data_IF_111288502084
#
_entry.id   IF_111288502084
#
_cell.length_a   1.000
_cell.length_b   1.000
_cell.length_c   1.000
_cell.angle_alpha   90.00
_cell.angle_beta   90.00
_cell.angle_gamma   90.00
#
_symmetry.space_group_name_H-M   'P 1'
#
loop_
_entity.id
_entity.type
_entity.pdbx_description
1 polymer ?
#
# COMPACT_ATOMS: atom_id res chain seq x y z
N UNK A 1 26.65 16.32 -8.00
CA UNK A 1 25.82 16.36 -6.46
C UNK A 1 24.58 15.75 -6.03
N UNK A 2 23.85 15.94 -7.58
CA UNK A 2 22.14 14.87 -7.43
C UNK A 2 22.62 13.45 -7.95
N UNK A 3 22.96 12.85 -8.57
CA UNK A 3 23.33 11.45 -8.70
C UNK A 3 23.68 10.68 -7.18
N UNK A 4 24.82 11.21 -6.63
CA UNK A 4 25.60 11.07 -5.26
C UNK A 4 24.11 10.93 -4.42
N UNK A 5 23.42 11.96 -4.38
CA UNK A 5 22.10 11.93 -3.25
C UNK A 5 21.05 10.86 -3.19
N UNK A 6 20.91 10.74 -4.81
CA UNK A 6 19.92 9.29 -5.30
C UNK A 6 20.34 8.03 -4.69
N UNK A 7 21.85 7.91 -5.12
CA UNK A 7 22.47 6.83 -4.65
C UNK A 7 22.27 6.63 -3.04
N UNK A 8 21.83 7.66 -2.20
CA UNK A 8 21.82 7.63 -0.81
C UNK A 8 20.46 7.17 -1.09
N UNK A 9 19.39 7.92 -1.22
CA UNK A 9 17.96 8.14 -1.00
C UNK A 9 17.52 6.75 -0.15
N UNK A 10 16.66 6.56 0.63
CA UNK A 10 15.95 5.78 1.37
C UNK A 10 14.18 6.19 1.04
N UNK A 11 14.01 5.22 0.69
CA UNK A 11 12.33 5.42 -0.06
C UNK A 11 11.59 4.86 1.64
N UNK A 12 10.63 5.00 1.33
CA UNK A 12 9.35 4.98 2.25
C UNK A 12 8.77 3.42 1.92
N UNK A 13 7.99 2.90 3.45
CA UNK A 13 7.65 1.93 3.30
C UNK A 13 6.83 1.53 1.83
N UNK A 14 5.93 -0.08 2.04
CA UNK A 14 5.93 -0.49 0.50
C UNK A 14 4.39 -1.07 1.26
N UNK A 15 3.64 -1.22 0.27
CA UNK A 15 2.51 -2.11 0.80
C UNK A 15 1.84 -2.86 -0.45
N UNK A 16 0.81 -4.25 0.28
CA UNK A 16 0.14 -4.80 -0.28
C UNK A 16 -0.99 -4.27 -0.28
N UNK A 17 -2.13 -4.34 -1.41
CA UNK A 17 -3.29 -3.78 -1.59
C UNK A 17 -4.70 -4.72 -2.09
N UNK A 18 -5.48 -4.97 -1.12
CA UNK A 18 -6.47 -6.12 -1.88
C UNK A 18 -7.68 -5.67 -2.33
N UNK A 19 -7.97 -5.75 -3.43
CA UNK A 19 -9.24 -4.84 -4.17
C UNK A 19 -10.35 -5.91 -3.80
N UNK A 20 -11.19 -5.51 -3.32
CA UNK A 20 -12.30 -6.51 -3.34
C UNK A 20 -13.86 -6.18 -4.06
N UNK A 21 -14.73 -6.89 -4.60
CA UNK A 21 -15.91 -6.84 -4.71
C UNK A 21 -16.79 -7.64 -4.02
N UNK A 22 -17.73 -7.07 -3.05
CA UNK A 22 -18.54 -7.86 -2.32
C UNK A 22 -20.14 -7.80 -2.61
N UNK A 23 -20.84 -8.60 -2.46
CA UNK A 23 -22.42 -8.45 -2.93
C UNK A 23 -23.47 -8.72 -1.51
N UNK A 24 -22.73 -8.51 -0.29
CA UNK A 24 -23.09 -8.18 1.21
C UNK A 24 -23.96 -6.49 1.12
N UNK A 25 -24.85 -6.74 2.53
CA UNK A 25 -25.05 -5.29 2.71
C UNK A 25 -24.09 -4.90 3.44
N UNK A 26 -22.79 -4.01 3.17
CA UNK A 26 -21.36 -3.23 3.94
C UNK A 26 -21.68 -2.65 5.12
N UNK A 27 -22.98 -1.93 4.92
CA UNK A 27 -23.38 -0.86 6.43
C UNK A 27 -24.02 -2.03 7.16
N UNK A 28 -24.75 -2.91 7.10
CA UNK A 28 -24.61 -3.98 8.20
C UNK A 28 -23.72 -4.57 8.53
N UNK A 29 -22.83 -4.79 8.17
CA UNK A 29 -21.41 -5.59 8.44
C UNK A 29 -20.61 -4.13 9.22
N UNK A 30 -20.76 -2.80 9.67
CA UNK A 30 -20.75 -1.85 10.29
C UNK A 30 -19.66 -0.94 9.21
N UNK A 31 -19.58 -0.85 7.87
CA UNK A 31 -18.73 0.10 7.47
C UNK A 31 -20.07 1.13 6.98
N UNK A 32 -19.12 2.20 6.93
CA UNK A 32 -19.70 3.20 6.26
C UNK A 32 -18.69 4.39 5.25
N UNK A 33 -18.64 5.38 5.02
CA UNK A 33 -18.17 6.07 3.99
C UNK A 33 -16.77 6.93 4.66
N UNK A 34 -16.34 6.23 6.08
CA UNK A 34 -15.14 6.28 7.03
C UNK A 34 -14.62 5.38 6.57
N UNK A 35 -13.04 5.74 7.09
CA UNK A 35 -11.83 4.61 7.16
C UNK A 35 -11.95 3.80 8.16
N UNK A 36 -11.45 2.61 8.10
CA UNK A 36 -11.08 1.72 9.57
C UNK A 36 -9.47 1.68 9.65
N UNK A 37 -9.28 2.11 10.28
CA UNK A 37 -7.82 1.51 10.73
C UNK A 37 -7.54 0.18 11.64
N UNK A 38 -7.88 -0.64 11.18
CA UNK A 38 -7.40 -1.82 12.45
C UNK A 38 -6.15 -1.91 12.85
N UNK A 39 -6.02 -1.97 13.71
CA UNK A 39 -4.57 -2.13 14.33
C UNK A 39 -4.41 -2.76 15.48
N UNK A 40 -3.52 -3.72 15.73
CA UNK A 40 -3.56 -4.62 17.08
C UNK A 40 -3.45 -3.85 18.55
N UNK A 41 -3.82 -4.04 20.01
CA UNK A 41 -3.58 -3.47 21.05
C UNK A 41 -2.16 -3.70 21.36
N UNK A 42 -1.50 -2.88 20.68
CA UNK A 42 -0.11 -3.08 21.47
C UNK A 42 0.87 -1.67 21.15
N UNK A 43 2.12 -0.63 21.11
CA UNK A 43 2.30 -0.25 20.87
C UNK A 43 2.91 0.33 19.54
N UNK A 44 2.56 1.50 18.86
CA UNK A 44 2.36 1.49 17.49
C UNK A 44 3.92 1.70 16.87
N UNK A 45 4.83 1.87 17.90
CA UNK A 45 6.30 2.14 17.01
C UNK A 45 6.54 0.50 17.23
N UNK A 46 6.14 -0.42 17.93
CA UNK A 46 6.90 -1.46 18.41
C UNK A 46 6.05 -2.30 17.10
N UNK A 47 4.56 -2.37 17.08
CA UNK A 47 3.98 -2.83 15.70
C UNK A 47 4.45 -2.51 14.82
N UNK A 48 4.64 -1.24 13.98
CA UNK A 48 5.82 -0.92 13.13
C UNK A 48 6.61 -1.59 12.54
N UNK A 49 7.36 -1.85 13.43
CA UNK A 49 8.81 -2.44 13.34
C UNK A 49 8.81 -3.77 12.98
N UNK A 50 7.89 -4.58 13.66
CA UNK A 50 7.55 -5.92 13.44
C UNK A 50 6.72 -6.01 12.24
N UNK A 51 5.86 -5.21 11.65
CA UNK A 51 4.95 -5.29 10.60
C UNK A 51 6.53 -5.26 9.16
N UNK A 52 7.63 -4.59 9.46
CA UNK A 52 8.76 -4.24 8.49
C UNK A 52 9.17 -5.22 8.65
N UNK A 53 9.23 -6.53 9.40
CA UNK A 53 10.75 -7.12 9.79
C UNK A 53 9.24 -8.60 9.53
N UNK A 54 8.06 -8.88 9.43
CA UNK A 54 7.53 -10.20 9.92
C UNK A 54 7.98 -10.67 8.76
N UNK A 55 7.77 -12.32 9.10
CA UNK A 55 7.52 -13.34 8.50
C UNK A 55 6.64 -13.36 7.31
N UNK A 56 6.71 -13.18 6.12
CA UNK A 56 5.10 -13.06 5.37
C UNK A 56 5.13 -14.54 5.22
N UNK A 57 5.89 -15.61 4.93
CA UNK A 57 5.91 -17.00 4.94
C UNK A 57 5.13 -18.02 5.95
N UNK A 58 4.50 -16.87 6.98
CA UNK A 58 3.91 -17.68 8.26
C UNK A 58 2.43 -17.35 8.41
N UNK A 59 1.09 -18.25 8.44
CA UNK A 59 -0.09 -18.50 8.18
C UNK A 59 -0.63 -17.45 9.10
N UNK A 60 -0.30 -16.82 9.76
CA UNK A 60 -0.83 -15.59 10.75
C UNK A 60 -1.52 -14.77 9.60
N UNK A 61 -2.64 -13.73 9.76
CA UNK A 61 -3.50 -13.16 9.64
C UNK A 61 -2.75 -11.89 9.84
N UNK A 62 -2.80 -10.72 8.83
CA UNK A 62 -1.85 -9.24 9.00
C UNK A 62 -3.09 -8.52 10.03
N UNK A 63 -3.08 -8.44 11.09
CA UNK A 63 -3.44 -7.25 11.92
C UNK A 63 -3.07 -5.85 12.14
N UNK A 64 -2.64 -5.47 11.65
CA UNK A 64 -2.89 -3.93 11.04
C UNK A 64 -3.17 -3.95 9.52
N UNK A 65 -4.48 -2.99 9.04
CA UNK A 65 -4.74 -2.65 8.12
C UNK A 65 -5.71 -1.73 7.85
N UNK A 66 -5.79 -1.08 7.02
CA UNK A 66 -6.63 0.16 6.55
C UNK A 66 -7.27 -0.16 5.49
N UNK A 67 -8.93 -0.24 5.33
CA UNK A 67 -10.03 -0.41 4.99
C UNK A 67 -10.59 0.61 4.78
N UNK A 68 -11.09 0.43 3.64
CA UNK A 68 -11.96 1.72 2.51
C UNK A 68 -12.86 1.26 1.80
N UNK A 69 -14.26 1.43 1.76
CA UNK A 69 -15.08 1.23 1.09
C UNK A 69 -15.63 2.44 0.21
N UNK A 70 -15.30 2.05 -1.22
CA UNK A 70 -15.07 2.91 -2.35
C UNK A 70 -16.36 3.85 -2.67
N UNK A 71 -17.37 2.52 -2.96
CA UNK A 71 -18.93 2.65 -3.22
C UNK A 71 -19.51 3.51 -2.07
N UNK A 72 -19.37 3.23 -0.67
CA UNK A 72 -20.09 4.39 -0.23
C UNK A 72 -18.82 5.54 0.09
N UNK A 73 -18.17 5.69 -0.36
CA UNK A 73 -17.59 7.61 -0.41
C UNK A 73 -18.20 7.56 -1.74
N UNK A 74 -18.01 7.39 -2.94
CA UNK A 74 -18.36 7.93 -3.55
C UNK A 74 -19.40 7.02 -4.75
N UNK A 75 -21.05 7.06 -3.82
CA UNK A 75 -22.26 7.05 -4.28
C UNK A 75 -22.56 6.40 -5.95
N UNK A 76 -22.53 7.27 -6.67
CA UNK A 76 -22.49 7.46 -8.22
C UNK A 76 -21.39 6.24 -8.84
N UNK A 77 -20.52 5.50 -7.60
CA UNK A 77 -20.10 4.43 -8.13
C UNK A 77 -21.08 2.92 -8.48
N UNK A 78 -21.47 2.88 -7.64
CA UNK A 78 -22.22 2.07 -6.84
C UNK A 78 -23.21 1.40 -8.06
N UNK A 79 -23.01 -0.14 -8.07
CA UNK A 79 -23.77 -0.50 -9.27
C UNK A 79 -25.24 -0.95 -9.05
N UNK A 80 -25.71 -0.56 -7.60
CA UNK A 80 -27.34 -1.01 -7.19
C UNK A 80 -26.76 -2.31 -6.58
N UNK A 81 -25.96 -3.33 -6.75
CA UNK A 81 -25.34 -4.50 -6.03
C UNK A 81 -24.41 -4.96 -5.63
N UNK A 82 -23.25 -4.46 -5.93
CA UNK A 82 -21.44 -4.68 -5.53
C UNK A 82 -21.58 -3.65 -5.15
N UNK A 83 -20.74 -3.93 -3.92
CA UNK A 83 -19.79 -2.88 -2.97
C UNK A 83 -18.31 -3.18 -3.16
N UNK A 84 -17.57 -2.23 -3.68
CA UNK A 84 -16.35 -2.25 -3.90
C UNK A 84 -15.16 -1.73 -2.54
N UNK A 85 -14.18 -2.47 -1.94
CA UNK A 85 -13.34 -2.44 -0.43
C UNK A 85 -11.78 -2.19 -1.01
N UNK A 86 -10.94 -1.37 -0.85
CA UNK A 86 -9.75 -1.54 -0.88
C UNK A 86 -9.03 -1.18 0.71
N UNK A 87 -8.26 -2.87 0.62
CA UNK A 87 -7.65 -3.34 1.80
C UNK A 87 -6.27 -3.13 1.75
N UNK A 88 -5.55 -2.05 2.54
CA UNK A 88 -4.00 -1.96 2.73
C UNK A 88 -3.41 -2.47 3.67
N UNK A 89 -2.10 -3.10 3.88
CA UNK A 89 -1.41 -3.95 4.55
C UNK A 89 0.24 -3.16 4.61
N UNK A 90 1.04 -2.59 5.43
CA UNK A 90 2.36 -2.31 4.72
C UNK A 90 3.33 -3.26 4.87
N UNK A 91 4.27 -3.49 4.01
CA UNK A 91 4.92 -4.74 4.84
C UNK A 91 6.72 -4.13 3.72
N UNK A 92 7.88 -5.15 4.48
CA UNK A 92 8.77 -5.08 3.65
C UNK A 92 8.87 -5.04 2.51
N UNK A 93 9.86 -4.66 1.47
CA UNK A 93 9.68 -4.90 0.13
C UNK A 93 10.86 -6.42 -0.08
N UNK A 94 11.58 -6.56 0.83
CA UNK A 94 12.51 -7.53 1.00
C UNK A 94 11.95 -9.09 0.14
N UNK A 95 11.10 -8.93 0.86
CA UNK A 95 10.05 -10.03 0.31
C UNK A 95 9.73 -10.25 -0.75
N UNK A 96 9.84 -9.50 -1.56
CA UNK A 96 9.56 -9.26 -3.15
C UNK A 96 10.77 -9.04 -4.09
N UNK A 97 11.97 -9.21 -3.21
CA UNK A 97 13.65 -8.70 -4.51
C UNK A 97 13.23 -9.90 -5.36
N UNK A 98 13.17 -11.36 -4.81
CA UNK A 98 13.25 -12.28 -5.32
C UNK A 98 12.94 -12.38 -6.83
N UNK A 99 11.75 -11.73 -6.79
CA UNK A 99 10.75 -11.75 -7.68
C UNK A 99 10.94 -10.56 -9.05
N UNK A 100 11.54 -9.41 -8.54
CA UNK A 100 11.79 -8.37 -9.43
C UNK A 100 11.89 -8.42 -10.21
N UNK A 101 12.86 -9.29 -11.61
CA UNK A 101 13.08 -9.61 -12.77
C UNK A 101 12.14 -10.22 -13.66
N UNK A 102 11.10 -10.62 -12.67
CA UNK A 102 9.74 -11.53 -13.23
C UNK A 102 8.80 -10.37 -14.47
N UNK A 103 9.07 -9.36 -14.89
CA UNK A 103 8.19 -8.39 -15.30
C UNK A 103 7.15 -9.13 -16.44
N UNK A 104 7.60 -10.10 -16.88
CA UNK A 104 6.43 -10.17 -17.80
C UNK A 104 5.30 -11.60 -17.72
N UNK A 105 6.16 -12.31 -16.99
CA UNK A 105 5.82 -13.66 -16.54
C UNK A 105 5.75 -14.05 -15.47
N UNK A 106 4.76 -14.10 -14.93
CA UNK A 106 5.00 -14.20 -13.32
C UNK A 106 5.15 -15.67 -13.25
N UNK A 107 6.02 -16.21 -12.28
CA UNK A 107 6.83 -17.42 -11.64
C UNK A 107 5.32 -18.25 -11.25
N UNK A 108 5.39 -19.23 -11.12
CA UNK A 108 4.18 -20.11 -10.35
C UNK A 108 4.63 -20.01 -8.59
N UNK A 109 5.55 -19.49 -8.46
CA UNK A 109 6.29 -19.43 -7.07
C UNK A 109 5.61 -17.91 -6.37
N UNK A 110 6.04 -16.73 -7.47
CA UNK A 110 5.30 -15.91 -7.21
C UNK A 110 4.25 -15.39 -6.92
N UNK A 111 2.67 -16.62 -7.79
CA UNK A 111 1.31 -16.57 -7.94
C UNK A 111 1.08 -17.35 -6.72
N UNK A 112 1.89 -18.47 -6.09
CA UNK A 112 1.66 -18.97 -4.68
C UNK A 112 1.97 -17.92 -3.67
N UNK A 113 2.68 -17.02 -3.51
CA UNK A 113 3.56 -16.21 -2.54
C UNK A 113 2.34 -15.25 -2.68
N UNK A 114 1.52 -14.38 -3.90
CA UNK A 114 0.22 -13.44 -3.72
C UNK A 114 -0.67 -13.91 -3.48
N UNK A 115 -0.97 -15.71 -3.74
CA UNK A 115 -2.30 -15.86 -3.04
C UNK A 115 -2.15 -16.28 -2.09
N UNK A 116 -1.08 -16.52 -1.20
CA UNK A 116 -0.67 -16.69 -0.02
C UNK A 116 -0.82 -15.73 0.98
N UNK A 117 -0.25 -14.27 0.45
CA UNK A 117 -0.51 -13.25 0.96
C UNK A 117 -2.18 -12.39 1.34
N UNK A 118 -2.64 -12.97 0.34
CA UNK A 118 -3.97 -12.56 -0.32
C UNK A 118 -4.58 -13.38 0.72
N UNK A 119 -4.89 -14.29 0.98
CA UNK A 119 -4.94 -15.01 2.69
C UNK A 119 -5.04 -14.82 3.30
N UNK A 120 -4.38 -14.49 3.58
CA UNK A 120 -3.62 -13.81 5.01
C UNK A 120 -4.26 -12.57 5.48
N UNK A 121 -4.20 -12.07 4.05
CA UNK A 121 -5.22 -10.42 4.37
C UNK A 121 -7.16 -10.67 4.49
N UNK A 122 -7.29 -11.61 4.07
CA UNK A 122 -9.01 -12.08 3.99
C UNK A 122 -8.93 -12.36 5.19
N UNK A 123 -8.31 -13.31 6.19
CA UNK A 123 -8.42 -13.89 7.33
C UNK A 123 -8.25 -12.84 8.39
N UNK A 124 -7.25 -11.68 8.30
CA UNK A 124 -7.80 -10.52 9.05
C UNK A 124 -8.95 -9.96 8.96
N UNK A 125 -9.17 -9.40 7.55
CA UNK A 125 -10.42 -8.88 7.72
C UNK A 125 -11.61 -9.05 7.40
N UNK A 126 -11.81 -10.74 8.09
CA UNK A 126 -13.11 -11.35 8.60
C UNK A 126 -13.17 -10.56 9.70
N UNK A 127 -11.82 -10.39 10.55
CA UNK A 127 -12.30 -9.79 11.76
C UNK A 127 -12.83 -8.88 12.26
N UNK A 128 -12.67 -7.74 11.18
CA UNK A 128 -12.95 -6.32 11.39
C UNK A 128 -14.54 -6.52 10.38
N UNK A 129 -14.79 -7.11 9.47
CA UNK A 129 -16.04 -7.54 8.64
C UNK A 129 -16.72 -8.94 8.63
N UNK A 130 -17.19 -9.35 9.46
CA UNK A 130 -17.30 -10.62 9.78
C UNK A 130 -18.82 -11.45 8.92
N UNK A 131 -18.35 -12.75 8.25
CA UNK A 131 -18.92 -12.92 6.92
C UNK A 131 -18.75 -12.57 5.39
N UNK A 132 -17.48 -11.17 5.45
CA UNK A 132 -17.12 -11.03 4.02
C UNK A 132 -16.79 -12.23 3.01
N UNK A 133 -16.25 -13.31 3.44
CA UNK A 133 -15.55 -13.79 2.82
C UNK A 133 -16.47 -14.47 2.02
N UNK A 134 -17.61 -14.89 2.55
CA UNK A 134 -18.82 -15.63 1.83
C UNK A 134 -19.76 -14.94 0.89
N UNK A 135 -19.24 -13.71 0.45
CA UNK A 135 -19.66 -12.14 -0.47
C UNK A 135 -19.19 -12.08 -1.31
N UNK A 136 -17.50 -12.66 -1.68
CA UNK A 136 -16.52 -12.01 -2.48
C UNK A 136 -17.13 -12.60 -3.55
N UNK A 137 -16.97 -11.43 -4.74
CA UNK A 137 -17.52 -11.25 -6.30
C UNK A 137 -16.45 -11.82 -6.92
N UNK A 138 -15.24 -10.78 -6.32
CA UNK A 138 -14.37 -10.81 -7.29
C UNK A 138 -12.81 -10.23 -6.39
N UNK A 139 -12.30 -10.75 -6.53
CA UNK A 139 -11.09 -10.35 -5.64
C UNK A 139 -9.22 -10.10 -6.51
N UNK A 140 -8.77 -9.27 -5.97
CA UNK A 140 -7.02 -9.13 -6.81
C UNK A 140 -6.23 -8.56 -5.66
N UNK A 141 -5.01 -8.70 -5.79
CA UNK A 141 -3.94 -8.51 -5.08
C UNK A 141 -2.63 -7.73 -5.47
N UNK A 142 -2.66 -6.29 -5.28
CA UNK A 142 -1.67 -5.49 -5.71
C UNK A 142 -0.69 -5.48 -5.18
N UNK A 143 0.63 -5.90 -5.57
CA UNK A 143 1.96 -6.43 -4.76
C UNK A 143 2.64 -4.87 -4.73
N UNK A 144 4.14 -4.85 -4.31
CA UNK A 144 5.48 -3.65 -4.66
C UNK A 144 5.43 -4.01 -5.90
N UNK A 145 5.51 -5.33 -6.92
CA UNK A 145 5.82 -5.07 -7.99
C UNK A 145 4.72 -4.75 -9.13
N UNK A 146 4.15 -4.61 -8.61
CA UNK A 146 2.65 -4.33 -9.28
C UNK A 146 2.88 -2.32 -9.67
N UNK A 147 3.03 -1.92 -7.69
CA UNK A 147 3.35 -0.55 -7.75
C UNK A 147 4.77 -0.22 -8.63
N UNK A 148 5.70 -0.81 -8.95
CA UNK A 148 7.17 -1.06 -9.81
C UNK A 148 6.51 -0.70 -11.10
N UNK A 149 5.63 -1.84 -11.81
CA UNK A 149 5.47 -1.97 -12.74
C UNK A 149 4.16 -0.54 -13.33
N UNK A 150 3.30 -0.29 -12.55
CA UNK A 150 2.04 0.63 -12.88
C UNK A 150 3.03 2.01 -12.99
N UNK A 151 3.33 2.37 -11.66
CA UNK A 151 3.86 3.72 -11.67
C UNK A 151 5.17 3.92 -11.23
N UNK A 152 6.07 3.10 -11.65
CA UNK A 152 7.61 3.20 -11.55
C UNK A 152 8.13 3.69 -10.54
N UNK A 153 7.24 3.25 -9.55
CA UNK A 153 7.94 3.76 -7.76
C UNK A 153 9.03 2.84 -7.94
N UNK A 154 10.69 3.66 -6.82
CA UNK A 154 11.47 2.36 -6.46
C UNK A 154 11.07 1.73 -5.46
N UNK A 155 11.60 0.20 -5.55
CA UNK A 155 10.84 -0.28 -4.32
C UNK A 155 9.12 -0.56 -4.15
N UNK A 156 8.80 -0.19 -5.14
CA UNK A 156 7.35 0.13 -4.87
C UNK A 156 6.73 0.44 -3.39
N UNK A 157 6.99 2.02 -3.39
CA UNK A 157 7.17 2.39 -2.27
C UNK A 157 6.18 3.66 -2.48
N UNK A 158 4.60 3.46 -1.58
CA UNK A 158 4.16 4.51 -1.49
C UNK A 158 3.83 5.76 -0.95
N UNK A 159 4.86 6.53 -0.53
CA UNK A 159 4.94 7.56 0.22
C UNK A 159 6.32 8.68 -0.47
N UNK A 160 7.55 8.03 -1.42
CA UNK A 160 7.86 8.76 -2.09
C UNK A 160 9.66 8.30 -1.15
N UNK A 161 10.09 9.45 -1.16
CA UNK A 161 11.24 9.19 0.00
C UNK A 161 11.07 9.20 1.58
N UNK A 162 11.69 8.41 2.25
CA UNK A 162 11.38 8.36 3.45
C UNK A 162 11.56 9.68 4.17
N UNK A 163 10.45 10.07 5.63
CA UNK A 163 10.36 11.74 6.17
C UNK A 163 11.43 11.44 7.73
N UNK A 164 12.68 10.93 7.13
CA UNK A 164 13.61 11.00 8.26
C UNK A 164 14.31 12.27 8.28
N UNK A 165 14.96 13.02 9.22
CA UNK A 165 15.56 14.06 9.40
C UNK A 165 16.64 13.71 8.19
N UNK A 166 17.44 12.70 7.90
CA UNK A 166 18.15 12.80 6.49
C UNK A 166 17.69 13.36 5.11
N UNK A 167 16.31 13.40 5.11
CA UNK A 167 15.61 13.24 3.29
C UNK A 167 14.31 14.70 4.39
N UNK A 168 14.29 15.34 5.01
CA UNK A 168 13.52 16.67 5.42
C UNK A 168 14.25 18.03 5.58
N UNK A 169 13.31 19.06 5.41
CA UNK A 169 13.57 20.23 5.67
C UNK A 169 14.82 20.67 4.39
N UNK A 170 16.36 21.14 4.72
CA UNK A 170 17.37 21.40 3.88
C UNK A 170 18.05 20.22 3.50
N UNK A 171 17.52 19.18 3.79
CA UNK A 171 18.53 17.44 3.32
C UNK A 171 17.29 17.05 2.00
N UNK A 172 15.92 17.68 1.91
CA UNK A 172 14.87 17.40 1.51
C UNK A 172 15.24 17.21 -0.54
N UNK A 173 14.91 16.73 -1.49
CA UNK A 173 15.04 17.21 -2.66
C UNK A 173 14.06 18.55 -2.68
N UNK A 174 15.06 19.32 -3.78
CA UNK A 174 14.24 20.53 -4.33
C UNK A 174 13.17 20.40 -5.11
N UNK A 175 12.58 21.34 -5.60
CA UNK A 175 11.77 21.58 -6.64
C UNK A 175 12.23 21.73 -8.31
N UNK A 176 13.65 22.80 -8.09
CA UNK A 176 14.13 22.91 -8.73
C UNK A 176 15.38 22.25 -8.63
N UNK A 177 15.80 21.27 -9.84
CA UNK A 177 16.88 20.73 -10.14
C UNK A 177 18.44 21.45 -10.33
N UNK A 178 19.41 20.74 -10.15
CA UNK A 178 20.43 21.13 -10.44
C UNK A 178 20.86 20.69 -12.25
N UNK A 179 20.11 19.90 -13.13
CA UNK A 179 19.59 20.12 -13.89
C UNK A 179 19.34 21.29 -14.81
N UNK A 180 19.51 21.87 -15.63
CA UNK A 180 18.72 22.94 -16.33
C UNK A 180 17.33 22.89 -17.17
N UNK A 181 16.32 23.38 -16.65
CA UNK A 181 15.32 22.92 -17.45
C UNK A 181 14.60 22.01 -16.62
N UNK A 182 14.83 21.47 -15.33
CA UNK A 182 14.41 20.02 -14.56
C UNK A 182 13.91 20.51 -13.89
N UNK A 183 12.56 19.76 -13.56
CA UNK A 183 11.81 20.23 -12.11
C UNK A 183 11.19 19.00 -11.65
N UNK A 184 11.28 19.02 -10.59
CA UNK A 184 10.50 17.84 -9.54
C UNK A 184 9.53 18.45 -8.76
N UNK A 185 8.57 17.15 -8.87
CA UNK A 185 7.26 17.52 -7.82
C UNK A 185 6.76 16.46 -7.26
N UNK A 186 5.89 16.16 -6.49
CA UNK A 186 5.13 15.18 -5.89
C UNK A 186 5.87 14.57 -4.51
N UNK A 187 5.46 13.63 -3.87
CA UNK A 187 5.47 12.81 -2.58
C UNK A 187 7.12 13.26 -2.27
N UNK A 188 8.38 12.74 -2.75
CA UNK A 188 9.73 12.81 -2.38
C UNK A 188 10.26 13.99 -2.39
N UNK A 189 8.93 15.28 -2.63
CA UNK A 189 9.91 17.04 -2.74
C UNK A 189 10.06 17.34 -1.33
N UNK A 190 8.19 17.50 -1.19
CA UNK A 190 8.31 18.59 0.48
C UNK A 190 7.62 16.90 1.40
N UNK A 191 5.97 16.71 1.21
CA UNK A 191 5.51 15.65 1.82
C UNK A 191 4.59 14.93 0.71
N UNK A 192 4.15 13.81 1.47
CA UNK A 192 3.30 12.99 0.50
C UNK A 192 2.08 13.16 0.29
N UNK A 193 0.61 12.32 0.15
CA UNK A 193 -0.44 12.59 -0.10
C UNK A 193 -0.66 13.93 -1.16
N UNK A 194 -2.15 13.86 -1.38
CA UNK A 194 -2.74 15.28 -2.49
C UNK A 194 -1.96 16.43 -1.62
N UNK A 195 -1.55 16.44 -0.62
CA UNK A 195 -1.57 18.38 -0.33
C UNK A 195 -0.22 18.68 -0.65
N UNK A 196 0.55 17.74 -0.14
CA UNK A 196 2.24 17.22 -0.18
C UNK A 196 2.73 17.54 -1.28
N UNK A 197 2.14 16.92 -2.33
CA UNK A 197 2.59 17.08 -3.78
C UNK A 197 1.86 18.10 -4.35
N UNK A 198 0.92 18.32 -4.36
CA UNK A 198 0.41 19.33 -5.34
C UNK A 198 1.17 21.00 -4.76
N UNK A 199 1.64 20.81 -3.29
CA UNK A 199 2.31 22.05 -3.07
C UNK A 199 3.60 21.58 -3.74
N UNK A 200 4.29 21.04 -4.46
CA UNK A 200 5.39 21.11 -4.78
C UNK A 200 5.45 21.11 -6.20
N UNK A 201 4.41 21.16 -6.41
CA UNK A 201 3.90 21.21 -8.15
C UNK A 201 3.82 22.77 -8.55
#
# INVERSE_FOLDING_TARGET
KLQKKLEKTIYSCTSIMLFLTVDMDVRKAGLDSGNIWMMPDKDQDQYYDEAMQSDLTSDAPFEGMFISCTTLKDPASFDGKNHCLEVISFIDYKAFEKYKDEETQRSEAYLAFKNHLMQKMLKGLEKAVPGISDHIVHKELGTPLTNEYYINTTEGNVYGTEKSLKHIGPFAYKSKSEIENLYLCGASILSHGVAGASHSG
#
